data_IF_017373802662
#
_entry.id   IF_017373802662
#
_cell.length_a   1.000
_cell.length_b   1.000
_cell.length_c   1.000
_cell.angle_alpha   90.00
_cell.angle_beta   90.00
_cell.angle_gamma   90.00
#
_symmetry.space_group_name_H-M   'P 1'
#
loop_
_entity.id
_entity.type
_entity.pdbx_description
1 polymer ?
#
# COMPACT_ATOMS: atom_id res chain seq x y z
N UNK A 1 -10.76 -7.67 11.27
CA UNK A 1 -10.16 -8.51 10.26
C UNK A 1 -9.13 -9.59 10.48
N UNK A 2 -8.76 -10.31 10.50
CA UNK A 2 -7.57 -11.09 10.89
C UNK A 2 -6.31 -10.79 10.16
N UNK A 3 -5.56 -9.92 9.94
CA UNK A 3 -4.19 -9.54 9.81
C UNK A 3 -3.33 -10.57 9.17
N UNK A 4 -3.20 -12.00 10.29
CA UNK A 4 -2.30 -13.04 9.73
C UNK A 4 -2.94 -13.82 9.10
N UNK A 5 -3.98 -13.77 8.41
CA UNK A 5 -4.42 -14.54 6.77
C UNK A 5 -3.91 -14.07 5.55
N UNK A 6 -2.86 -12.89 6.01
CA UNK A 6 -2.77 -11.87 4.78
C UNK A 6 -1.12 -12.33 4.17
N UNK A 7 -0.79 -12.05 2.86
CA UNK A 7 0.40 -12.30 2.68
C UNK A 7 1.56 -11.17 3.49
N UNK A 8 2.66 -11.94 3.34
CA UNK A 8 3.87 -11.21 3.87
C UNK A 8 3.60 -9.69 2.93
N UNK A 9 3.73 -9.41 1.63
CA UNK A 9 3.75 -8.15 1.09
C UNK A 9 2.66 -7.00 1.95
N UNK A 10 1.32 -7.92 1.73
CA UNK A 10 -0.15 -7.10 2.14
C UNK A 10 0.12 -6.80 3.47
N UNK A 11 0.65 -7.15 4.66
CA UNK A 11 0.91 -6.67 5.67
C UNK A 11 1.80 -5.99 5.79
N UNK A 12 3.03 -5.62 4.99
CA UNK A 12 4.28 -4.64 4.80
C UNK A 12 2.90 -3.48 4.55
N UNK A 13 2.79 -3.59 3.21
CA UNK A 13 1.76 -2.23 2.85
C UNK A 13 0.56 -1.68 3.57
N UNK A 14 -0.44 -2.31 4.91
CA UNK A 14 -0.61 -1.79 5.66
C UNK A 14 -0.02 -1.25 6.66
N UNK A 15 1.53 -1.79 6.85
CA UNK A 15 2.06 -1.20 7.97
C UNK A 15 2.39 0.16 7.24
N UNK A 16 3.01 0.53 6.17
CA UNK A 16 3.52 1.67 5.19
C UNK A 16 2.33 2.68 5.07
N UNK A 17 0.76 2.17 5.25
CA UNK A 17 -0.06 2.85 5.36
C UNK A 17 -0.51 3.70 6.12
N UNK A 18 0.06 2.98 7.41
CA UNK A 18 -0.03 3.71 8.68
C UNK A 18 0.61 4.61 9.02
N UNK A 19 1.69 4.02 8.85
CA UNK A 19 3.07 5.08 8.69
C UNK A 19 2.99 6.51 8.27
N UNK A 20 2.67 6.17 6.64
CA UNK A 20 1.95 7.03 5.65
C UNK A 20 1.36 8.34 6.54
N UNK A 21 -0.26 7.72 6.87
CA UNK A 21 -0.97 8.29 7.51
C UNK A 21 -0.03 9.46 8.59
N UNK A 22 0.08 8.61 9.28
CA UNK A 22 0.69 9.18 10.69
C UNK A 22 1.80 10.36 10.30
N UNK A 23 2.82 10.28 9.27
CA UNK A 23 3.50 10.86 8.79
C UNK A 23 3.21 12.72 8.07
N UNK A 24 1.78 12.03 7.54
CA UNK A 24 1.48 13.56 6.85
C UNK A 24 0.03 13.99 8.29
N UNK A 25 0.13 13.69 9.46
CA UNK A 25 -0.64 13.97 10.25
C UNK A 25 -1.86 13.68 9.99
N UNK A 26 -2.47 12.79 9.30
CA UNK A 26 -3.76 12.02 8.87
C UNK A 26 -4.01 11.54 10.18
N UNK A 27 -5.83 11.47 10.97
CA UNK A 27 -6.24 10.75 11.90
C UNK A 27 -6.52 9.25 11.33
N UNK A 28 -6.64 9.05 10.54
CA UNK A 28 -7.43 8.34 9.49
C UNK A 28 -6.79 7.29 8.60
N UNK A 29 -6.60 6.12 8.42
CA UNK A 29 -5.92 5.36 7.00
C UNK A 29 -6.80 4.97 6.12
N UNK A 30 -6.76 6.39 5.19
CA UNK A 30 -8.02 5.90 3.86
C UNK A 30 -7.14 5.62 3.03
N UNK A 31 -7.86 4.63 1.81
CA UNK A 31 -7.24 3.87 0.81
C UNK A 31 -6.37 4.33 -0.43
N UNK A 32 -6.08 6.07 -0.13
CA UNK A 32 -5.25 7.07 -0.47
C UNK A 32 -3.89 6.74 -0.02
N UNK A 33 -3.40 6.01 1.14
CA UNK A 33 -2.74 5.89 2.10
C UNK A 33 -2.04 4.66 1.30
N UNK A 34 -3.25 3.61 1.73
CA UNK A 34 -2.75 1.96 1.36
C UNK A 34 -2.24 2.17 -0.47
N UNK A 35 -2.89 2.68 -1.30
CA UNK A 35 -2.57 3.05 -2.63
C UNK A 35 -1.16 3.48 -2.95
N UNK A 36 -0.96 4.34 -2.29
CA UNK A 36 0.45 5.26 -2.44
C UNK A 36 1.65 4.02 -1.24
N UNK A 37 1.11 3.09 -0.42
CA UNK A 37 2.09 2.57 0.05
C UNK A 37 2.24 0.95 -1.00
N UNK A 38 1.17 0.95 -1.62
CA UNK A 38 1.52 -0.48 -2.56
C UNK A 38 2.21 -0.15 -3.88
N UNK A 39 2.26 1.51 -4.46
CA UNK A 39 2.94 2.03 -5.33
C UNK A 39 4.37 2.11 -4.97
N UNK A 40 4.49 2.55 -4.09
CA UNK A 40 6.28 2.36 -3.57
C UNK A 40 6.67 1.37 -2.85
N UNK A 41 5.31 0.06 -2.98
CA UNK A 41 6.50 -1.29 -1.92
C UNK A 41 6.85 -1.81 -3.36
N UNK A 42 8.44 -1.98 -2.60
CA UNK A 42 9.76 -2.76 -3.41
C UNK A 42 9.35 -4.19 -3.99
N UNK A 43 9.89 -4.31 -5.12
CA UNK A 43 9.10 -5.74 -5.69
C UNK A 43 7.42 -6.20 -5.41
N UNK A 44 6.44 -5.03 -5.80
CA UNK A 44 5.49 -4.92 -5.45
C UNK A 44 4.73 -5.45 -6.59
N UNK A 45 3.29 -6.23 -6.54
CA UNK A 45 3.26 -6.68 -7.58
C UNK A 45 1.89 -5.71 -8.39
N UNK A 46 1.76 -4.57 -7.79
CA UNK A 46 1.26 -3.38 -8.14
C UNK A 46 1.61 -2.47 -9.17
N UNK A 47 2.33 -1.87 -8.77
CA UNK A 47 3.24 -1.21 -9.84
C UNK A 47 3.03 -2.22 -11.58
N UNK A 48 3.82 -3.18 -11.30
CA UNK A 48 3.54 -4.22 -12.15
C UNK A 48 2.40 -3.80 -13.22
N UNK A 49 1.26 -4.55 -11.78
CA UNK A 49 0.32 -4.49 -13.21
C UNK A 49 -0.64 -3.13 -13.54
N UNK A 50 -0.62 -2.01 -12.81
CA UNK A 50 -0.80 -0.37 -13.40
C UNK A 50 0.14 -0.48 -14.56
N UNK A 51 0.94 -0.77 -14.29
CA UNK A 51 1.86 -0.76 -15.62
C UNK A 51 0.84 -1.66 -17.23
N UNK A 52 1.06 -2.83 -16.80
CA UNK A 52 0.74 -4.22 -17.68
C UNK A 52 -0.92 -3.12 -18.08
N UNK A 53 -1.39 -2.62 -17.65
CA UNK A 53 -3.07 -2.27 -17.63
C UNK A 53 -2.92 -0.69 -18.47
N UNK A 54 -1.59 -0.39 -18.88
CA UNK A 54 -1.35 1.29 -19.37
C UNK A 54 -1.55 2.39 -18.96
N UNK A 55 -1.67 2.43 -17.29
CA UNK A 55 -1.22 3.57 -16.76
C UNK A 55 0.00 3.80 -16.21
N UNK A 56 0.79 4.70 -15.99
CA UNK A 56 1.99 5.56 -15.61
C UNK A 56 2.48 5.37 -13.80
N UNK A 57 2.20 4.23 -13.49
CA UNK A 57 2.06 4.04 -12.21
C UNK A 57 3.23 4.85 -10.90
#
# INVERSE_FOLDING_TARGET
MDINRFTQKSREALTAAQALAAEKNHQEVTTRHLLVALLKQEEGLVPRLLAQAGSDP
#
